data_IF_702092201418
#
_entry.id   IF_702092201418
#
_cell.length_a   1.000
_cell.length_b   1.000
_cell.length_c   1.000
_cell.angle_alpha   90.00
_cell.angle_beta   90.00
_cell.angle_gamma   90.00
#
_symmetry.space_group_name_H-M   'P 1'
#
loop_
_entity.id
_entity.type
_entity.pdbx_description
1 polymer ?
#
# COMPACT_ATOMS: atom_id res chain seq x y z
N UNK A 1 4.31 -15.39 -14.06
CA UNK A 1 3.95 -14.35 -13.69
C UNK A 1 3.79 -13.14 -14.53
N UNK A 2 2.64 -12.43 -14.88
CA UNK A 2 2.87 -11.32 -15.80
C UNK A 2 2.94 -10.02 -14.92
N UNK A 3 3.45 -9.07 -15.52
CA UNK A 3 4.12 -7.73 -15.52
C UNK A 3 2.86 -6.79 -15.65
N UNK A 4 2.39 -6.32 -14.57
CA UNK A 4 1.48 -4.77 -14.77
C UNK A 4 2.63 -3.80 -14.45
N UNK A 5 2.70 -3.09 -15.82
CA UNK A 5 3.91 -2.06 -16.15
C UNK A 5 3.08 -0.58 -15.50
N UNK A 6 2.33 -0.03 -14.52
CA UNK A 6 1.55 0.93 -14.63
C UNK A 6 0.29 0.87 -15.74
N UNK A 7 0.07 2.04 -16.36
CA UNK A 7 -1.09 1.42 -17.47
C UNK A 7 -1.07 0.48 -18.24
N UNK A 8 -0.24 -0.60 -18.38
CA UNK A 8 -0.15 -1.43 -19.57
C UNK A 8 -0.13 -2.94 -18.53
N UNK A 9 -0.13 -3.92 -19.01
CA UNK A 9 0.20 -5.46 -18.64
C UNK A 9 1.13 -5.92 -19.70
N UNK A 10 2.26 -7.27 -19.48
CA UNK A 10 2.73 -7.66 -19.71
C UNK A 10 2.81 -9.52 -19.71
N UNK A 11 2.36 -10.08 -20.73
CA UNK A 11 2.03 -11.60 -20.24
C UNK A 11 3.55 -11.76 -19.87
N UNK A 12 3.14 -13.37 -19.33
CA UNK A 12 4.38 -14.39 -18.80
C UNK A 12 5.52 -14.46 -20.25
N UNK A 13 5.12 -14.76 -21.08
CA UNK A 13 5.96 -14.70 -22.74
C UNK A 13 6.18 -13.73 -23.18
N UNK A 14 6.38 -12.60 -22.71
CA UNK A 14 6.45 -10.99 -23.17
C UNK A 14 5.63 -10.20 -24.24
N UNK A 15 4.81 -10.99 -24.34
CA UNK A 15 3.70 -10.46 -25.22
C UNK A 15 2.74 -9.50 -24.90
N UNK A 16 1.96 -7.86 -25.36
CA UNK A 16 1.34 -7.28 -24.16
C UNK A 16 0.04 -7.78 -24.25
N UNK A 17 -0.21 -7.59 -22.56
CA UNK A 17 -1.36 -8.29 -22.57
C UNK A 17 -2.58 -7.40 -22.48
N UNK A 18 -2.45 -5.93 -22.41
CA UNK A 18 -2.98 -4.71 -22.33
C UNK A 18 -2.61 -3.73 -22.52
N UNK A 19 -3.23 -2.45 -23.01
CA UNK A 19 -2.61 -1.28 -22.37
C UNK A 19 -4.12 -0.64 -22.70
N UNK A 20 -3.98 -0.01 -21.33
CA UNK A 20 -5.68 0.80 -20.83
C UNK A 20 -5.39 2.53 -21.67
N UNK A 21 -4.67 2.73 -22.24
CA UNK A 21 -4.28 4.24 -22.76
C UNK A 21 -4.18 5.29 -21.74
N UNK A 22 -4.32 5.48 -20.29
CA UNK A 22 -4.61 6.14 -19.34
C UNK A 22 -3.12 6.76 -18.80
N UNK A 23 -2.00 6.55 -19.72
CA UNK A 23 -0.76 6.67 -19.33
C UNK A 23 0.10 6.66 -17.90
N UNK A 24 1.44 7.46 -18.03
CA UNK A 24 1.49 7.28 -16.87
C UNK A 24 1.19 7.73 -15.33
N UNK A 25 1.68 7.49 -14.30
CA UNK A 25 1.38 7.24 -13.07
C UNK A 25 2.17 7.26 -12.01
N UNK A 26 2.06 7.91 -10.53
CA UNK A 26 3.14 8.22 -9.70
C UNK A 26 3.23 7.04 -8.18
N UNK A 27 1.74 6.21 -8.54
CA UNK A 27 1.22 5.34 -7.78
C UNK A 27 0.40 3.97 -8.11
N UNK A 28 0.67 2.78 -7.79
CA UNK A 28 0.28 1.95 -8.20
C UNK A 28 -0.34 0.59 -6.73
N UNK A 29 -1.05 -0.25 -7.16
CA UNK A 29 -1.63 -0.85 -5.85
C UNK A 29 -1.89 -2.12 -6.70
N UNK A 30 -1.40 -3.32 -6.46
CA UNK A 30 -2.07 -4.67 -7.38
C UNK A 30 -2.32 -6.08 -6.10
N UNK A 31 -3.75 -6.19 -6.10
CA UNK A 31 -4.30 -7.10 -4.68
C UNK A 31 -5.35 -7.46 -5.43
N UNK A 32 -6.18 -8.50 -4.27
CA UNK A 32 -7.61 -8.73 -3.98
C UNK A 32 -8.01 -7.69 -3.67
N UNK A 33 -8.81 -6.10 -4.21
CA UNK A 33 -9.16 -5.37 -3.98
C UNK A 33 -10.59 -5.06 -3.44
N UNK A 34 -11.19 -5.43 -4.50
CA UNK A 34 -12.43 -5.87 -4.50
C UNK A 34 -12.83 -7.80 -4.38
N UNK A 35 -12.58 -8.13 -3.31
CA UNK A 35 -12.81 -9.77 -2.42
C UNK A 35 -14.07 -10.40 -2.73
N UNK A 36 -15.48 -9.60 -3.55
CA UNK A 36 -16.43 -10.33 -3.94
C UNK A 36 -16.22 -10.30 -5.31
N UNK A 37 -15.46 -9.80 -6.17
CA UNK A 37 -14.78 -10.35 -7.99
C UNK A 37 -13.64 -11.31 -7.84
N UNK A 38 -14.18 -12.28 -8.55
CA UNK A 38 -12.77 -13.15 -8.82
C UNK A 38 -11.89 -12.26 -9.56
N UNK A 39 -10.52 -12.87 -9.00
CA UNK A 39 -8.82 -12.15 -9.84
C UNK A 39 -9.17 -11.02 -8.63
N UNK A 40 -7.75 -10.18 -9.50
CA UNK A 40 -6.83 -9.32 -8.51
C UNK A 40 -7.35 -7.97 -9.63
N UNK A 41 -7.00 -6.59 -8.81
CA UNK A 41 -7.49 -5.17 -9.62
C UNK A 41 -6.16 -4.73 -9.06
N UNK A 42 -5.94 -3.43 -9.85
CA UNK A 42 -4.93 -2.60 -9.75
C UNK A 42 -5.53 -1.25 -9.63
N UNK A 43 -5.63 -1.11 -8.26
CA UNK A 43 -5.63 0.96 -7.99
C UNK A 43 -4.20 1.76 -8.81
N UNK A 44 -4.26 2.56 -9.31
CA UNK A 44 -3.43 3.33 -10.03
C UNK A 44 -4.41 5.13 -9.86
N UNK A 45 -2.91 5.62 -9.89
CA UNK A 45 -3.62 7.15 -10.13
C UNK A 45 -2.65 7.34 -11.49
N UNK A 46 -2.54 8.55 -12.25
CA UNK A 46 -2.23 8.70 -13.32
C UNK A 46 -1.94 10.64 -13.11
N UNK A 47 -0.86 11.11 -14.02
CA UNK A 47 0.02 12.24 -13.43
C UNK A 47 -0.95 13.15 -15.11
N UNK A 48 -1.43 14.32 -15.04
CA UNK A 48 -1.95 15.35 -15.96
C UNK A 48 -2.86 14.36 -16.58
N UNK A 49 -3.81 14.09 -16.00
CA UNK A 49 -4.96 12.95 -16.96
C UNK A 49 -5.77 14.13 -17.72
N UNK A 50 -5.87 13.39 -19.47
CA UNK A 50 -6.88 13.84 -20.39
C UNK A 50 -8.02 13.36 -20.35
N UNK A 51 -8.60 12.60 -19.27
CA UNK A 51 -9.68 11.20 -19.07
C UNK A 51 -10.23 11.35 -17.97
N UNK A 52 -11.47 10.63 -17.56
CA UNK A 52 -11.97 10.62 -16.25
C UNK A 52 -11.28 10.17 -15.14
N UNK A 53 -10.92 8.97 -15.41
CA UNK A 53 -9.97 8.00 -14.64
C UNK A 53 -8.41 8.09 -13.91
N UNK A 54 -9.27 9.28 -13.86
CA UNK A 54 -7.56 10.02 -12.76
C UNK A 54 -7.02 9.22 -11.54
N UNK A 55 -7.81 8.30 -10.93
CA UNK A 55 -7.72 7.67 -10.23
C UNK A 55 -8.49 6.09 -10.58
N UNK A 56 -8.24 5.24 -10.83
CA UNK A 56 -8.80 4.11 -11.31
C UNK A 56 -8.73 2.95 -10.50
N UNK A 57 -10.02 1.71 -10.07
CA UNK A 57 -9.40 0.45 -9.95
C UNK A 57 -9.98 -0.42 -11.25
N UNK A 58 -8.97 -1.34 -11.95
CA UNK A 58 -9.30 -1.95 -13.08
C UNK A 58 -8.91 -3.43 -12.68
N UNK A 59 -9.83 -4.42 -13.69
CA UNK A 59 -9.38 -5.73 -13.54
C UNK A 59 -7.83 -6.02 -13.95
N UNK A 60 -7.18 -6.95 -13.45
CA UNK A 60 -5.36 -6.85 -13.28
C UNK A 60 -5.24 -7.75 -14.59
N UNK A 61 -6.28 -8.35 -14.61
CA UNK A 61 -6.26 -9.79 -15.96
C UNK A 61 -6.50 -8.82 -17.32
N UNK A 62 -7.71 -7.86 -17.80
CA UNK A 62 -7.86 -7.54 -18.96
C UNK A 62 -7.87 -5.80 -18.59
N UNK A 63 -7.04 -5.34 -17.94
CA UNK A 63 -7.23 -3.81 -17.85
C UNK A 63 -8.38 -3.31 -18.24
N UNK A 64 -9.82 -3.62 -17.97
CA UNK A 64 -11.35 -3.11 -17.92
C UNK A 64 -11.37 -1.94 -17.11
N UNK A 65 -11.62 -0.85 -16.71
CA UNK A 65 -11.43 -0.09 -15.67
C UNK A 65 -12.74 -0.61 -15.13
N UNK A 66 -13.03 -0.59 -13.51
CA UNK A 66 -14.43 -0.96 -13.05
C UNK A 66 -14.81 0.56 -12.61
N UNK A 67 -14.27 1.07 -11.88
CA UNK A 67 -14.51 2.87 -11.48
C UNK A 67 -13.10 3.18 -11.42
N UNK A 68 -13.71 4.88 -11.55
CA UNK A 68 -12.59 5.97 -11.37
C UNK A 68 -12.88 7.00 -11.24
N UNK A 69 -12.34 8.32 -10.91
CA UNK A 69 -12.47 9.52 -10.49
C UNK A 69 -11.85 10.68 -10.92
N UNK A 70 -12.43 11.59 -11.23
CA UNK A 70 -11.89 12.39 -12.09
C UNK A 70 -11.30 13.74 -11.39
N UNK A 71 -9.83 13.74 -10.98
CA UNK A 71 -8.77 14.38 -10.62
C UNK A 71 -8.24 15.22 -11.29
N UNK A 72 -7.77 16.42 -10.88
CA UNK A 72 -6.72 17.21 -12.28
C UNK A 72 -5.42 16.68 -12.31
N UNK A 73 -4.79 16.63 -10.95
CA UNK A 73 -3.10 15.76 -10.85
C UNK A 73 -3.03 15.02 -9.68
N UNK A 74 -3.46 14.04 -9.68
CA UNK A 74 -3.08 13.15 -8.29
C UNK A 74 -1.73 12.56 -7.94
N UNK A 75 -1.13 13.28 -7.10
CA UNK A 75 0.60 13.12 -7.05
C UNK A 75 0.69 12.01 -6.21
N UNK A 76 -0.16 11.15 -5.18
CA UNK A 76 -0.25 9.72 -4.54
C UNK A 76 -1.40 9.55 -4.57
N UNK A 77 -1.83 7.73 -4.56
CA UNK A 77 -2.68 7.31 -4.06
C UNK A 77 -2.55 6.03 -3.15
N UNK A 78 -3.30 5.66 -2.51
CA UNK A 78 -3.15 4.44 -1.75
C UNK A 78 -4.46 3.38 -1.73
N UNK A 79 -4.45 2.10 -1.93
CA UNK A 79 -5.73 1.11 -1.40
C UNK A 79 -5.17 0.42 -0.29
N UNK A 80 -5.80 0.26 0.39
CA UNK A 80 -6.11 -0.72 1.77
C UNK A 80 -7.09 -0.73 2.46
N UNK A 81 -7.27 -1.60 3.41
CA UNK A 81 -8.27 -2.46 3.71
C UNK A 81 -8.08 -1.23 5.53
N UNK A 82 -8.85 0.04 5.66
CA UNK A 82 -9.22 0.67 7.05
C UNK A 82 -10.41 0.60 7.42
N UNK A 83 -11.06 0.86 7.27
CA UNK A 83 -12.81 0.66 7.42
C UNK A 83 -13.51 -0.45 7.53
N UNK A 84 -13.46 -1.07 8.11
CA UNK A 84 -14.23 -2.46 8.44
C UNK A 84 -15.63 -2.56 8.09
N UNK A 85 -16.37 -1.22 7.90
CA UNK A 85 -17.90 -1.48 7.52
C UNK A 85 -17.75 -1.70 6.63
N UNK A 86 -16.90 -1.17 5.54
CA UNK A 86 -17.02 -1.79 3.93
C UNK A 86 -16.18 -2.87 3.73
N UNK A 87 -16.40 -4.21 2.96
CA UNK A 87 -15.32 -5.26 2.84
C UNK A 87 -14.82 -4.94 2.14
N UNK A 88 -13.26 -5.50 1.70
CA UNK A 88 -12.56 -4.97 0.54
C UNK A 88 -11.67 -3.80 0.83
N UNK A 89 -10.56 -3.08 -0.39
CA UNK A 89 -9.72 -2.10 0.30
C UNK A 89 -10.56 -0.65 0.23
N UNK A 90 -10.50 0.18 1.08
CA UNK A 90 -10.20 1.27 0.47
C UNK A 90 -9.36 2.08 -0.17
N UNK A 91 -9.93 3.56 -1.08
CA UNK A 91 -9.30 3.76 -2.24
C UNK A 91 -9.13 5.47 -2.31
N UNK A 92 -8.43 5.64 -1.96
CA UNK A 92 -7.76 6.73 -2.09
C UNK A 92 -7.00 7.88 -2.90
N UNK A 93 -6.54 8.99 -3.20
CA UNK A 93 -5.89 9.74 -3.22
C UNK A 93 -5.61 11.20 -2.27
N UNK A 94 -4.47 11.75 -2.97
CA UNK A 94 -3.95 12.86 -2.22
C UNK A 94 -4.95 13.90 -2.59
N UNK A 95 -5.44 14.19 -3.82
CA UNK A 95 -6.28 15.03 -4.46
C UNK A 95 -7.50 14.74 -4.48
N UNK A 96 -8.22 13.55 -4.05
CA UNK A 96 -9.59 13.32 -3.69
C UNK A 96 -10.41 13.88 -2.73
N UNK A 97 -11.53 14.07 -3.46
CA UNK A 97 -12.75 14.50 -2.02
C UNK A 97 -13.33 13.99 -0.81
N UNK A 98 -12.41 12.70 -0.78
CA UNK A 98 -13.09 11.41 -0.03
C UNK A 98 -12.54 10.49 -0.21
N UNK A 99 -13.19 9.40 0.93
CA UNK A 99 -12.51 7.95 1.17
C UNK A 99 -13.51 6.63 -0.25
N UNK A 100 -13.21 6.33 -0.84
CA UNK A 100 -13.89 5.81 -1.92
C UNK A 100 -13.90 4.12 -1.39
N UNK A 101 -15.14 2.94 -1.58
CA UNK A 101 -14.74 1.91 -1.21
C UNK A 101 -14.41 1.20 -2.82
N UNK A 102 -14.16 -0.14 -2.65
CA UNK A 102 -13.11 -0.93 -3.68
C UNK A 102 -14.21 -1.10 -4.57
N UNK A 103 -15.59 -0.58 -4.44
CA UNK A 103 -16.84 -0.40 -5.27
C UNK A 103 -16.86 0.96 -6.11
N UNK A 104 -16.51 1.92 -6.07
CA UNK A 104 -16.13 3.56 -6.15
C UNK A 104 -16.99 4.26 -5.40
N UNK A 105 -17.86 3.56 -4.19
CA UNK A 105 -18.83 4.70 -3.59
C UNK A 105 -17.71 5.58 -2.64
N UNK A 106 -18.11 6.76 -2.36
CA UNK A 106 -17.88 7.86 -1.52
C UNK A 106 -18.76 7.24 -0.12
N UNK A 107 -17.55 6.79 0.60
CA UNK A 107 -18.23 6.49 1.79
C UNK A 107 -17.68 7.52 3.17
N UNK A 108 -17.02 8.61 3.00
CA UNK A 108 -16.54 9.74 4.11
C UNK A 108 -16.08 10.58 3.40
N UNK A 109 -16.08 12.09 3.57
CA UNK A 109 -15.64 13.42 2.91
C UNK A 109 -14.13 13.67 3.57
N UNK A 110 -14.18 12.65 4.78
CA UNK A 110 -12.69 12.70 5.77
C UNK A 110 -11.74 11.02 5.15
N UNK A 111 -10.94 11.49 4.66
CA UNK A 111 -9.82 10.49 4.57
C UNK A 111 -8.88 10.91 5.07
N UNK A 112 -7.88 9.45 4.97
CA UNK A 112 -6.21 9.73 5.81
C UNK A 112 -5.50 10.45 4.64
N UNK A 113 -4.93 11.99 4.82
CA UNK A 113 -4.56 12.57 4.40
C UNK A 113 -2.88 12.27 3.93
N UNK A 114 -2.86 11.57 4.19
CA UNK A 114 -1.07 10.10 3.95
C UNK A 114 -1.12 9.32 2.51
N UNK A 115 -1.04 9.77 1.76
CA UNK A 115 -1.02 8.35 0.75
C UNK A 115 0.42 7.96 0.69
N UNK A 116 0.91 7.20 1.01
CA UNK A 116 2.20 6.73 0.97
C UNK A 116 2.89 5.11 1.16
N UNK A 117 2.36 4.37 2.16
CA UNK A 117 2.61 2.94 2.37
C UNK A 117 1.56 2.27 3.42
N UNK A 118 1.20 1.03 2.92
CA UNK A 118 0.09 0.74 4.34
C UNK A 118 0.88 -0.12 5.23
N UNK A 119 0.97 -0.59 6.27
CA UNK A 119 1.67 -1.36 6.78
C UNK A 119 0.90 -1.88 7.75
N UNK A 120 0.61 -3.65 8.16
CA UNK A 120 0.40 -4.36 9.41
C UNK A 120 0.97 -3.91 10.29
N UNK A 121 0.41 -3.90 10.95
CA UNK A 121 1.59 -3.28 12.25
C UNK A 121 0.41 -3.60 13.73
N UNK A 122 -0.06 -3.45 13.74
CA UNK A 122 -1.13 -3.80 15.43
C UNK A 122 -1.81 -4.98 15.10
N UNK A 123 -2.81 -5.28 15.87
CA UNK A 123 -3.16 -7.30 16.30
C UNK A 123 -4.39 -7.22 15.46
N UNK A 124 -5.50 -6.32 14.86
CA UNK A 124 -6.53 -6.36 14.00
C UNK A 124 -5.96 -6.65 12.81
N UNK A 125 -6.65 -7.05 11.59
CA UNK A 125 -6.13 -7.21 10.17
C UNK A 125 -6.46 -5.91 9.40
N UNK A 126 -7.05 -4.65 10.10
CA UNK A 126 -6.94 -3.45 8.86
C UNK A 126 -5.42 -3.33 8.96
N UNK A 127 -5.03 -2.35 7.87
CA UNK A 127 -3.89 -1.70 7.86
C UNK A 127 -3.70 -0.40 7.95
N UNK A 128 -2.46 0.03 8.90
CA UNK A 128 -1.92 0.70 9.28
C UNK A 128 -1.35 1.71 7.68
N UNK A 129 -0.71 3.15 8.74
CA UNK A 129 -0.26 4.07 7.31
C UNK A 129 1.27 4.70 7.84
N UNK A 130 1.64 3.95 6.62
CA UNK A 130 3.67 4.36 6.68
C UNK A 130 3.80 5.84 5.65
N UNK A 131 4.14 6.56 6.71
CA UNK A 131 4.53 7.95 5.64
C UNK A 131 5.88 8.07 7.05
N UNK A 132 6.28 9.50 6.33
CA UNK A 132 6.90 10.44 7.19
C UNK A 132 6.76 12.58 6.37
N UNK A 133 7.58 12.82 7.54
CA UNK A 133 7.58 14.12 7.14
C UNK A 133 9.31 14.04 7.11
N UNK A 134 9.65 15.13 5.56
CA UNK A 134 11.67 15.26 5.64
C UNK A 134 11.43 16.32 6.50
N UNK A 135 12.51 16.48 7.27
CA UNK A 135 13.51 17.54 7.60
C UNK A 135 13.58 18.98 7.03
N UNK A 136 13.16 18.85 5.68
CA UNK A 136 13.51 19.46 4.71
C UNK A 136 11.91 20.30 3.93
N UNK A 137 10.77 19.98 5.04
CA UNK A 137 9.82 20.47 4.77
C UNK A 137 9.65 21.93 5.45
N UNK A 138 9.02 22.95 4.61
CA UNK A 138 8.26 24.01 4.81
C UNK A 138 7.92 24.22 6.13
N UNK A 139 7.61 23.33 7.15
CA UNK A 139 6.82 23.15 8.24
C UNK A 139 7.76 23.40 9.43
N UNK A 140 8.83 23.70 9.00
CA UNK A 140 9.72 23.40 10.30
C UNK A 140 10.09 22.49 11.70
N UNK A 141 9.51 21.14 11.34
CA UNK A 141 9.75 19.79 12.11
C UNK A 141 11.26 19.15 12.14
N UNK A 142 11.11 18.45 13.22
CA UNK A 142 12.38 17.15 13.43
C UNK A 142 12.32 16.59 11.93
N UNK A 143 11.51 16.27 11.09
CA UNK A 143 11.48 15.37 10.29
C UNK A 143 10.88 14.38 11.08
N UNK A 144 10.20 13.07 10.17
CA UNK A 144 10.16 11.97 11.27
C UNK A 144 9.34 10.92 10.38
N UNK A 145 9.64 9.74 10.88
CA UNK A 145 8.87 8.52 9.79
C UNK A 145 8.00 8.43 11.24
N UNK A 146 6.90 7.54 10.92
CA UNK A 146 5.50 7.48 11.33
C UNK A 146 4.66 6.15 11.15
N UNK A 147 4.40 5.50 12.11
CA UNK A 147 2.72 4.45 11.74
C UNK A 147 1.66 5.08 12.54
N UNK A 148 0.79 5.85 11.66
CA UNK A 148 -0.33 6.04 11.85
C UNK A 148 -1.59 5.24 11.50
N UNK A 149 -2.75 4.59 12.27
CA UNK A 149 -3.99 4.42 12.38
C UNK A 149 -5.00 5.20 11.97
N UNK A 150 -6.30 4.44 10.95
CA UNK A 150 -7.24 5.62 11.08
C UNK A 150 -8.61 4.81 11.91
N UNK A 151 -8.77 6.28 12.26
CA UNK A 151 -9.89 6.35 13.51
C UNK A 151 -10.91 6.21 12.33
N UNK A 152 -11.74 5.31 11.83
CA UNK A 152 -12.69 5.44 10.81
C UNK A 152 -14.48 5.46 11.20
N UNK A 153 -14.48 5.58 12.45
CA UNK A 153 -15.42 6.39 13.50
C UNK A 153 -15.88 7.76 13.39
N UNK A 154 -13.99 8.24 14.00
CA UNK A 154 -14.21 9.92 13.64
C UNK A 154 -13.11 10.55 12.59
N UNK A 155 -13.14 10.05 11.84
CA UNK A 155 -12.55 10.29 11.07
C UNK A 155 -11.10 11.29 10.50
N UNK A 156 -10.41 10.00 11.38
CA UNK A 156 -8.95 11.17 12.21
C UNK A 156 -7.73 9.75 11.94
N UNK A 157 -6.85 10.13 12.54
CA UNK A 157 -5.35 9.46 12.14
C UNK A 157 -5.17 9.63 13.78
N UNK A 158 -4.52 8.38 14.20
CA UNK A 158 -4.25 7.93 15.62
C UNK A 158 -2.70 7.40 15.29
N UNK A 159 -1.43 8.37 15.60
CA UNK A 159 -0.09 7.88 15.85
C UNK A 159 0.35 6.45 16.58
N UNK A 160 0.82 5.54 16.08
CA UNK A 160 1.26 4.45 16.75
C UNK A 160 2.16 4.25 17.39
N UNK A 161 3.06 4.89 16.10
CA UNK A 161 4.76 4.84 15.94
C UNK A 161 5.40 6.02 15.36
N UNK A 162 6.35 6.43 16.76
CA UNK A 162 6.88 8.35 15.96
C UNK A 162 8.44 7.96 15.73
N UNK A 163 8.85 7.77 14.46
CA UNK A 163 10.37 6.81 14.75
C UNK A 163 10.90 8.36 14.90
N UNK A 164 10.86 9.46 15.04
CA UNK A 164 11.35 10.51 15.65
C UNK A 164 11.74 10.71 17.13
N UNK A 165 10.99 9.67 17.57
CA UNK A 165 11.28 9.32 19.23
C UNK A 165 12.94 8.47 19.32
N UNK A 166 12.87 7.93 18.29
CA UNK A 166 14.65 6.91 18.27
C UNK A 166 15.40 7.57 16.97
N UNK A 167 15.08 8.34 17.13
CA UNK A 167 15.97 9.53 15.77
C UNK A 167 15.78 8.93 14.38
N UNK A 168 14.90 8.35 13.77
CA UNK A 168 14.86 7.63 13.09
C UNK A 168 14.36 8.52 11.48
N UNK A 169 15.20 8.85 10.83
CA UNK A 169 14.16 9.38 9.39
C UNK A 169 13.84 8.71 8.19
N UNK A 170 13.00 8.76 7.26
CA UNK A 170 12.53 9.10 6.42
C UNK A 170 13.84 9.25 4.88
N UNK A 171 13.35 8.46 3.97
CA UNK A 171 14.25 8.41 2.90
C UNK A 171 14.23 9.30 1.22
N UNK A 172 14.46 9.50 0.28
CA UNK A 172 14.23 9.85 -0.83
C UNK A 172 12.77 11.79 -0.71
N UNK A 173 13.44 12.44 -0.10
CA UNK A 173 13.02 13.39 0.34
C UNK A 173 11.51 13.58 0.56
N UNK A 174 11.02 14.15 -0.30
CA UNK A 174 9.07 14.20 -0.37
C UNK A 174 8.74 12.97 -0.47
N UNK A 175 9.17 11.94 -0.87
CA UNK A 175 9.01 10.68 -0.65
C UNK A 175 8.82 10.12 0.13
N UNK A 176 9.45 9.99 0.85
CA UNK A 176 9.60 9.79 2.47
C UNK A 176 9.40 8.30 2.70
N UNK A 177 9.95 7.78 2.23
CA UNK A 177 10.32 6.48 2.02
C UNK A 177 10.99 5.56 3.40
N UNK A 178 10.52 4.04 3.97
CA UNK A 178 11.38 3.57 4.57
C UNK A 178 12.64 3.17 4.02
N UNK A 179 13.80 2.58 4.49
CA UNK A 179 15.25 1.95 3.85
C UNK A 179 14.07 0.29 3.45
N UNK A 180 13.17 -0.33 3.91
CA UNK A 180 12.36 -1.50 3.96
C UNK A 180 11.20 -1.91 4.80
N UNK A 181 10.22 -1.55 4.55
CA UNK A 181 8.78 -2.18 5.78
C UNK A 181 8.82 -3.84 4.31
N UNK A 182 8.79 -5.13 5.80
CA UNK A 182 8.15 -6.20 4.81
C UNK A 182 8.48 -6.91 6.53
N UNK A 183 7.55 -8.18 6.73
CA UNK A 183 7.43 -9.35 7.09
C UNK A 183 8.74 -10.17 6.87
N UNK A 184 9.68 -9.69 7.65
CA UNK A 184 11.16 -10.08 7.92
C UNK A 184 11.52 -11.25 9.10
N UNK A 185 10.81 -10.76 10.51
CA UNK A 185 10.99 -11.66 11.28
C UNK A 185 9.40 -12.11 12.09
N UNK A 186 9.41 -12.63 13.32
CA UNK A 186 8.59 -12.92 13.80
C UNK A 186 7.56 -13.30 13.16
N UNK A 187 6.10 -12.97 13.54
CA UNK A 187 5.20 -13.04 12.83
C UNK A 187 4.30 -12.51 11.42
N UNK A 188 3.12 -12.40 11.26
CA UNK A 188 3.02 -12.11 9.88
C UNK A 188 3.06 -10.26 9.74
N UNK A 189 3.03 -9.99 11.28
CA UNK A 189 3.00 -8.48 10.93
C UNK A 189 4.29 -7.77 10.48
N UNK A 190 4.55 -6.46 9.66
CA UNK A 190 5.73 -6.08 8.79
C UNK A 190 6.68 -5.57 9.73
N UNK A 191 7.65 -5.74 10.01
CA UNK A 191 8.96 -4.79 10.80
C UNK A 191 8.55 -3.60 9.38
N UNK A 192 9.74 -2.56 9.89
CA UNK A 192 9.85 -1.20 9.17
C UNK A 192 11.52 -1.24 9.72
N UNK A 193 12.19 -0.38 8.59
CA UNK A 193 13.62 -0.73 8.23
C UNK A 193 13.67 1.29 8.64
N UNK A 194 14.28 2.26 9.31
CA UNK A 194 14.69 3.25 9.08
C UNK A 194 16.02 3.54 9.46
N UNK A 195 16.63 4.49 8.62
CA UNK A 195 17.88 4.37 9.00
C UNK A 195 17.67 5.89 10.18
N UNK A 196 18.77 5.94 10.93
CA UNK A 196 18.70 7.43 11.48
C UNK A 196 19.21 8.33 11.00
N UNK A 197 19.33 9.39 12.05
CA UNK A 197 19.57 10.81 11.59
C UNK A 197 20.47 11.12 10.75
N UNK A 198 21.74 10.24 11.38
CA UNK A 198 23.27 10.94 11.41
C UNK A 198 23.75 9.72 10.35
N UNK A 199 22.81 9.03 9.54
CA UNK A 199 22.85 7.68 8.41
C UNK A 199 23.87 6.64 8.74
N UNK A 200 23.89 6.42 10.36
CA UNK A 200 25.14 5.72 10.51
C UNK A 200 24.53 3.88 10.80
N UNK A 201 23.15 3.72 11.42
CA UNK A 201 22.08 2.64 11.74
C UNK A 201 21.18 2.54 11.31
N UNK A 202 20.83 1.48 11.32
CA UNK A 202 19.66 0.98 10.29
C UNK A 202 18.89 0.30 11.83
N UNK A 203 17.95 0.78 11.92
CA UNK A 203 16.74 0.34 13.32
C UNK A 203 15.84 -0.35 12.51
N UNK A 204 15.78 -1.58 12.98
CA UNK A 204 14.80 -2.31 12.66
C UNK A 204 13.30 -2.56 13.77
N UNK A 205 12.16 -2.04 13.31
CA UNK A 205 11.42 -2.03 14.40
C UNK A 205 9.71 -3.13 14.02
N UNK A 206 9.84 -3.75 15.25
CA UNK A 206 8.93 -5.12 15.02
C UNK A 206 7.76 -4.81 16.34
N UNK A 207 6.73 -5.22 15.94
CA UNK A 207 5.38 -4.68 16.74
C UNK A 207 5.73 -5.77 17.92
N UNK A 208 5.33 -5.06 18.84
CA UNK A 208 4.67 -6.03 20.53
C UNK A 208 3.53 -5.88 20.96
N UNK A 209 2.43 -4.83 20.03
CA UNK A 209 1.13 -5.45 20.22
C UNK A 209 0.40 -6.88 19.99
N UNK A 210 -0.04 -7.44 20.88
CA UNK A 210 -0.36 -8.51 20.71
C UNK A 210 -1.30 -9.04 19.72
N UNK A 211 -1.87 -10.03 18.90
CA UNK A 211 -2.59 -10.39 18.35
C UNK A 211 -2.93 -12.14 18.25
N UNK A 212 -4.13 -12.35 18.20
CA UNK A 212 -4.56 -13.71 18.44
C UNK A 212 -4.88 -14.42 17.03
N UNK A 213 -4.26 -13.74 15.71
CA UNK A 213 -4.20 -14.22 14.17
C UNK A 213 -3.19 -14.58 14.21
N UNK A 214 -3.49 -15.61 13.03
CA UNK A 214 -2.09 -16.30 12.83
C UNK A 214 -2.26 -16.85 11.33
N UNK A 215 -1.22 -16.27 10.73
CA UNK A 215 -0.79 -16.68 9.09
C UNK A 215 0.11 -17.07 8.85
N UNK A 216 0.55 -17.75 7.17
CA UNK A 216 2.07 -17.85 6.90
C UNK A 216 2.32 -16.46 7.01
N UNK A 217 3.83 -16.58 7.42
CA UNK A 217 4.43 -15.39 6.75
C UNK A 217 4.46 -14.88 5.99
N UNK A 218 4.22 -13.79 5.16
CA UNK A 218 3.17 -13.03 3.85
C UNK A 218 5.28 -13.06 2.97
N UNK A 219 6.59 -13.46 3.36
CA UNK A 219 7.18 -13.64 2.45
C UNK A 219 7.35 -15.25 1.84
N UNK A 220 6.22 -15.55 2.27
CA UNK A 220 5.86 -17.31 1.25
C UNK A 220 4.28 -16.90 0.58
N UNK A 221 3.75 -15.47 0.44
CA UNK A 221 2.90 -14.93 -0.59
C UNK A 221 3.78 -14.48 -1.82
N UNK A 222 3.46 -15.16 -3.09
CA UNK A 222 4.25 -15.02 -4.42
C UNK A 222 4.00 -13.74 -4.46
N UNK A 223 3.14 -12.62 -4.61
CA UNK A 223 2.90 -11.47 -4.87
C UNK A 223 3.44 -11.06 -3.72
N UNK A 224 3.58 -10.98 -2.50
CA UNK A 224 3.79 -10.25 -1.52
C UNK A 224 5.33 -10.08 -1.46
N UNK A 225 6.00 -11.48 -1.99
CA UNK A 225 7.44 -11.54 -1.89
C UNK A 225 8.53 -10.89 -2.85
N UNK A 226 7.42 -11.06 -4.36
CA UNK A 226 7.92 -10.49 -5.37
C UNK A 226 7.84 -8.49 -4.86
N UNK A 227 6.80 -8.02 -4.36
CA UNK A 227 6.47 -6.61 -3.93
C UNK A 227 7.59 -6.24 -2.82
N UNK A 228 8.35 -7.13 -2.36
CA UNK A 228 9.04 -7.07 -1.12
C UNK A 228 10.53 -6.51 -2.22
N UNK A 229 10.60 -7.47 -3.39
CA UNK A 229 12.26 -7.16 -4.27
C UNK A 229 11.52 -6.22 -4.90
N UNK A 230 11.02 -6.05 -5.39
CA UNK A 230 10.47 -4.61 -6.26
C UNK A 230 10.93 -3.49 -5.43
N UNK A 231 10.25 -3.01 -4.39
CA UNK A 231 10.07 -2.01 -3.39
C UNK A 231 11.32 -0.79 -3.70
N UNK A 232 12.33 -1.12 -4.02
CA UNK A 232 13.72 -0.05 -4.02
C UNK A 232 13.40 0.64 -5.74
N UNK A 233 12.47 0.38 -6.16
CA UNK A 233 12.50 0.93 -7.86
C UNK A 233 11.99 2.06 -7.77
N UNK A 234 12.42 2.93 -8.38
CA UNK A 234 12.02 4.46 -8.56
C UNK A 234 11.37 4.60 -7.62
N UNK A 235 9.98 5.02 -7.69
CA UNK A 235 8.86 5.26 -6.71
C UNK A 235 8.49 4.79 -5.76
N UNK A 236 9.41 4.14 -4.55
CA UNK A 236 9.02 3.02 -3.85
C UNK A 236 7.54 2.59 -3.34
N UNK A 237 6.86 1.96 -3.80
CA UNK A 237 5.49 1.45 -3.46
C UNK A 237 5.11 0.66 -2.41
N UNK A 238 4.06 0.30 -1.41
CA UNK A 238 4.03 -0.64 -0.60
C UNK A 238 4.18 -2.08 -1.05
N UNK A 239 4.30 -3.06 -0.25
CA UNK A 239 4.09 -4.19 -0.18
C UNK A 239 2.41 -4.61 -0.45
N UNK A 240 1.95 -5.62 -1.33
CA UNK A 240 0.68 -5.81 -1.52
C UNK A 240 0.81 -7.49 -1.59
N UNK A 241 -0.12 -8.52 -0.47
CA UNK A 241 -0.59 -9.78 -1.02
C UNK A 241 -1.17 -9.98 -2.07
N UNK A 242 -1.11 -11.26 -2.50
CA UNK A 242 -2.19 -12.02 -3.93
C UNK A 242 -3.57 -12.44 -3.35
N UNK A 243 -3.68 -12.25 -2.50
CA UNK A 243 -5.37 -12.47 -1.53
C UNK A 243 -5.88 -11.19 -0.68
N UNK A 244 -6.80 -11.05 -0.07
CA UNK A 244 -7.68 -9.64 0.42
C UNK A 244 -6.98 -10.62 1.70
N UNK A 245 -6.34 -9.46 2.65
CA UNK A 245 -5.92 -9.33 4.07
C UNK A 245 -6.52 -8.17 4.29
N UNK A 246 -7.69 -8.44 5.17
CA UNK A 246 -8.57 -7.41 5.57
C UNK A 246 -9.89 -7.93 6.57
N UNK A 247 -10.94 -6.97 6.92
CA UNK A 247 -12.05 -7.50 7.61
C UNK A 247 -12.94 -8.52 7.07
N UNK A 248 -13.61 -9.35 7.58
CA UNK A 248 -14.20 -10.81 6.57
C UNK A 248 -13.45 -11.16 5.44
N UNK A 249 -12.31 -11.22 5.70
CA UNK A 249 -11.46 -12.00 4.71
C UNK A 249 -11.68 -13.81 4.71
N UNK A 250 -11.65 -14.08 4.13
CA UNK A 250 -11.63 -15.86 4.33
C UNK A 250 -10.00 -16.30 4.94
N UNK A 251 -10.08 -17.19 5.42
CA UNK A 251 -8.64 -17.89 5.92
C UNK A 251 -7.46 -17.75 4.01
N UNK A 252 -6.53 -17.11 4.63
CA UNK A 252 -5.46 -17.15 3.14
C UNK A 252 -5.03 -18.29 3.31
N UNK A 253 -4.98 -18.94 1.79
CA UNK A 253 -4.70 -20.17 1.20
C UNK A 253 -3.10 -20.76 1.77
N UNK A 254 -2.74 -22.10 1.93
CA UNK A 254 -1.22 -22.26 2.34
C UNK A 254 -0.54 -22.00 1.19
N UNK A 255 0.42 -21.32 1.27
CA UNK A 255 0.97 -21.44 -0.02
C UNK A 255 1.61 -22.69 -0.64
N UNK A 256 1.89 -22.40 -2.05
CA UNK A 256 1.69 -23.61 -2.76
C UNK A 256 3.70 -23.26 -2.98
N UNK A 257 4.53 -23.74 -2.29
CA UNK A 257 6.09 -23.25 -2.36
C UNK A 257 6.89 -24.88 -1.84
N UNK A 258 7.98 -24.82 -2.74
CA UNK A 258 9.08 -25.59 -2.04
C UNK A 258 10.40 -24.75 -1.82
N UNK A 259 11.32 -24.97 -1.05
CA UNK A 259 12.26 -24.58 -1.04
C UNK A 259 13.11 -25.38 -1.34
N UNK A 260 14.34 -24.82 -2.36
CA UNK A 260 15.47 -25.79 -2.32
C UNK A 260 16.35 -26.61 -1.04
N UNK A 261 16.43 -27.56 -1.78
CA UNK A 261 17.23 -28.71 -0.84
C UNK A 261 18.25 -27.99 -0.57
N UNK A 262 18.78 -28.28 0.70
CA UNK A 262 20.40 -27.94 1.48
C UNK A 262 20.94 -29.00 1.18
#
# INVERSE_FOLDING_TARGET
>A
DEIIYGACAIDDDGTGLYTTGLGHGDAMHLSDIDPDRPGLEVFAIHERPSHPYAANLRDAATGKVIWGLQLRDPGRGLAMDIDPRHKGYECWANSSDGLYNCKGEKISDAKPRSCNMGIWWDGDVLREILDGSSPRSRAGGKGGAFIDKWDYINGKVIRLLNGADYDCLTNNGTKANPCLHADILGDWREEVIWRTRDGKELRIFTTTIPTDRRFYTFMHDPIYRLSVVWQNVAYNQPAQPGFYMGDGMAAPPRPSITTPAH
#
